data_IF_643660286414
#
_entry.id   IF_643660286414
#
_cell.length_a   1.000
_cell.length_b   1.000
_cell.length_c   1.000
_cell.angle_alpha   90.00
_cell.angle_beta   90.00
_cell.angle_gamma   90.00
#
_symmetry.space_group_name_H-M   'P 1'
#
loop_
_entity.id
_entity.type
_entity.pdbx_description
1 polymer ?
#
# COMPACT_ATOMS: atom_id res chain seq x y z
N UNK A 1 1.39 17.62 -2.56
CA UNK A 1 0.35 16.93 -1.33
C UNK A 1 1.64 16.25 -0.71
N UNK A 2 1.93 16.18 0.81
CA UNK A 2 2.40 15.68 1.46
C UNK A 2 1.96 13.73 1.81
N UNK A 3 2.40 12.50 1.73
CA UNK A 3 1.63 11.49 1.29
C UNK A 3 2.72 10.69 2.42
N UNK A 4 1.83 10.11 3.26
CA UNK A 4 2.39 8.90 4.29
C UNK A 4 2.39 7.84 3.68
N UNK A 5 3.50 7.08 4.12
CA UNK A 5 3.65 6.11 3.16
C UNK A 5 3.57 4.70 4.19
N UNK A 6 3.10 3.43 4.37
CA UNK A 6 2.93 2.13 4.90
C UNK A 6 3.41 1.23 4.28
N UNK A 7 4.42 0.60 4.11
CA UNK A 7 5.01 -0.56 3.43
C UNK A 7 4.56 -1.60 4.05
N UNK A 8 3.32 -2.54 3.91
CA UNK A 8 3.15 -3.91 4.55
C UNK A 8 3.19 -5.19 4.20
N UNK A 9 3.98 -5.86 4.98
CA UNK A 9 4.62 -7.40 4.51
C UNK A 9 4.52 -8.35 5.40
N UNK A 10 4.47 -9.07 5.23
CA UNK A 10 4.44 -10.50 6.54
C UNK A 10 6.00 -11.41 5.99
N UNK A 11 6.71 -11.51 6.91
CA UNK A 11 8.44 -12.29 6.63
C UNK A 11 8.28 -13.96 5.69
N UNK A 12 6.73 -14.64 6.22
CA UNK A 12 6.50 -15.54 5.71
C UNK A 12 6.45 -15.66 3.89
N UNK A 13 6.60 -14.73 3.33
CA UNK A 13 6.65 -14.38 2.25
C UNK A 13 7.81 -14.21 1.59
N UNK A 14 7.77 -14.16 -0.11
CA UNK A 14 9.35 -13.93 -0.25
C UNK A 14 9.73 -12.55 -0.44
N UNK A 15 10.52 -12.43 0.93
CA UNK A 15 11.00 -11.41 1.63
C UNK A 15 11.67 -10.49 0.44
N UNK A 16 12.85 -11.18 -0.20
CA UNK A 16 13.61 -10.57 -1.32
C UNK A 16 12.90 -9.64 -2.60
N UNK A 17 12.30 -11.17 -2.85
CA UNK A 17 11.06 -10.18 -4.04
C UNK A 17 10.10 -9.75 -3.64
N UNK A 18 9.75 -9.26 -2.62
CA UNK A 18 8.76 -8.10 -1.81
C UNK A 18 9.57 -6.75 -1.14
N UNK A 19 10.71 -7.08 -1.16
CA UNK A 19 12.36 -5.80 -1.39
C UNK A 19 12.53 -5.51 -2.65
N UNK A 20 12.60 -5.99 -3.48
CA UNK A 20 12.73 -5.66 -4.95
C UNK A 20 11.43 -4.75 -5.68
N UNK A 21 10.25 -5.38 -5.24
CA UNK A 21 8.93 -4.68 -5.61
C UNK A 21 8.44 -3.40 -4.66
N UNK A 22 9.04 -3.11 -3.50
CA UNK A 22 8.79 -2.19 -2.53
C UNK A 22 10.05 -0.97 -3.45
N UNK A 23 11.12 -1.43 -3.66
CA UNK A 23 11.67 -0.59 -4.04
C UNK A 23 11.64 0.29 -5.62
N UNK A 24 10.68 -0.70 -5.97
CA UNK A 24 10.25 -0.32 -7.51
C UNK A 24 8.88 0.69 -7.42
N UNK A 25 8.55 0.10 -6.26
CA UNK A 25 6.87 1.40 -6.11
C UNK A 25 7.59 2.65 -5.38
N UNK A 26 8.37 2.72 -4.35
CA UNK A 26 9.35 3.97 -4.04
C UNK A 26 10.17 4.69 -5.06
N UNK A 27 10.27 4.07 -6.10
CA UNK A 27 10.79 4.32 -7.33
C UNK A 27 9.78 5.54 -8.06
N UNK A 28 8.71 4.52 -8.46
CA UNK A 28 7.66 5.31 -8.81
C UNK A 28 6.73 6.57 -8.17
N UNK A 29 7.03 6.66 -6.59
CA UNK A 29 6.47 7.62 -5.78
C UNK A 29 7.15 8.77 -6.08
N UNK A 30 8.58 8.98 -5.85
CA UNK A 30 9.58 9.81 -6.18
C UNK A 30 9.54 10.49 -7.43
N UNK A 31 8.89 9.61 -8.48
CA UNK A 31 8.62 10.77 -9.53
C UNK A 31 8.03 11.31 -9.67
N UNK A 32 6.55 11.73 -8.92
CA UNK A 32 5.58 12.05 -8.69
C UNK A 32 6.60 13.65 -7.91
N UNK A 33 5.58 14.09 -8.07
CA UNK A 33 5.85 15.79 -7.85
C UNK A 33 5.41 16.09 -6.26
N UNK A 34 4.89 14.96 -5.55
CA UNK A 34 4.46 14.80 -4.06
C UNK A 34 5.62 14.47 -3.09
N UNK A 35 5.28 15.28 -1.71
CA UNK A 35 6.89 14.44 -0.81
C UNK A 35 6.11 13.68 -0.11
N UNK A 36 6.81 12.51 -0.21
CA UNK A 36 6.95 11.02 0.12
C UNK A 36 7.78 11.53 1.29
N UNK A 37 6.80 10.70 2.49
CA UNK A 37 7.36 10.80 4.02
C UNK A 37 6.90 9.33 4.60
N UNK A 38 7.79 8.65 4.99
CA UNK A 38 7.09 7.14 6.05
C UNK A 38 8.46 6.20 5.65
N UNK A 39 8.53 5.26 6.27
CA UNK A 39 8.99 4.42 6.40
C UNK A 39 9.72 3.44 4.64
N UNK A 40 11.00 3.06 4.24
CA UNK A 40 11.30 2.74 3.17
C UNK A 40 11.70 1.35 3.46
N UNK A 41 11.50 0.72 4.85
CA UNK A 41 11.42 -1.11 4.73
C UNK A 41 9.98 -1.44 5.07
N UNK A 42 9.90 -2.96 4.78
CA UNK A 42 8.67 -3.85 5.04
C UNK A 42 8.36 -3.46 6.64
N UNK A 43 7.09 -3.42 7.09
CA UNK A 43 6.55 -3.24 8.52
C UNK A 43 6.20 -5.18 8.24
N UNK A 44 6.82 -5.86 9.34
CA UNK A 44 6.38 -6.72 9.33
C UNK A 44 5.05 -7.02 10.63
N UNK A 45 4.65 -6.64 11.25
CA UNK A 45 4.41 -6.51 12.88
C UNK A 45 3.79 -5.34 13.20
N UNK A 46 3.02 -5.55 14.15
CA UNK A 46 2.05 -4.59 14.75
C UNK A 46 2.58 -3.07 15.50
N UNK A 47 3.91 -3.93 16.38
CA UNK A 47 4.67 -2.82 16.50
C UNK A 47 5.71 -1.84 15.72
N UNK A 48 6.13 -2.62 14.84
CA UNK A 48 7.30 -1.61 13.74
C UNK A 48 5.49 -0.24 13.26
N UNK A 49 4.42 -1.30 12.58
CA UNK A 49 3.42 -0.39 12.28
C UNK A 49 2.89 0.95 13.14
N UNK A 50 2.80 0.52 14.42
CA UNK A 50 2.68 1.60 15.50
C UNK A 50 3.42 2.81 15.31
N UNK A 51 4.52 2.41 15.70
CA UNK A 51 5.63 3.15 15.52
C UNK A 51 5.86 4.11 14.45
N UNK A 52 5.80 3.88 13.05
CA UNK A 52 5.76 4.57 11.87
C UNK A 52 4.66 5.20 11.98
N UNK A 53 3.27 4.86 12.38
CA UNK A 53 1.97 5.64 12.78
C UNK A 53 2.21 6.68 13.41
N UNK A 54 3.07 6.67 14.83
CA UNK A 54 3.12 7.57 15.32
C UNK A 54 4.35 9.00 14.87
N UNK A 55 5.38 7.71 13.74
CA UNK A 55 6.09 9.43 13.35
C UNK A 55 5.26 10.31 12.15
N UNK A 56 4.52 9.46 11.54
CA UNK A 56 3.81 9.63 10.30
C UNK A 56 2.56 11.00 10.93
N UNK A 57 2.37 10.39 12.37
CA UNK A 57 1.11 11.44 13.12
C UNK A 57 1.92 12.99 12.88
N UNK A 58 3.11 13.10 12.90
CA UNK A 58 3.92 14.50 13.66
C UNK A 58 4.01 15.21 11.95
N UNK A 59 4.12 14.55 10.71
CA UNK A 59 4.01 14.90 9.22
C UNK A 59 3.32 15.44 9.19
N UNK A 60 1.53 15.67 9.26
CA UNK A 60 0.44 16.58 8.39
C UNK A 60 0.73 16.03 7.42
N UNK A 61 -0.37 15.08 7.37
CA UNK A 61 -0.36 14.15 5.79
C UNK A 61 -1.19 15.28 5.01
N UNK A 62 -1.67 14.98 3.75
CA UNK A 62 -2.73 15.34 2.77
C UNK A 62 -3.12 13.89 2.65
N UNK A 63 -2.28 12.90 2.32
CA UNK A 63 -3.20 11.72 1.90
C UNK A 63 -2.36 10.27 2.99
N UNK A 64 -3.19 8.97 3.28
CA UNK A 64 -2.35 7.91 3.38
C UNK A 64 -2.13 7.06 2.66
N UNK A 65 -1.05 6.34 2.26
CA UNK A 65 -0.96 5.05 1.54
C UNK A 65 -0.22 4.04 1.71
N UNK A 66 -1.40 3.13 1.72
CA UNK A 66 -0.77 1.48 2.13
C UNK A 66 -0.10 1.14 1.25
N UNK A 67 1.07 0.55 0.94
CA UNK A 67 1.85 -0.13 0.32
C UNK A 67 1.56 -1.59 0.64
N UNK A 68 0.41 -2.79 0.09
CA UNK A 68 0.48 -3.81 0.17
C UNK A 68 0.86 -4.71 -0.19
N UNK A 69 2.57 -4.95 0.27
CA UNK A 69 3.33 -5.53 -0.59
C UNK A 69 3.36 -7.10 -0.82
N UNK A 70 3.07 -7.98 0.27
CA UNK A 70 2.68 -9.05 0.89
C UNK A 70 1.27 -8.92 1.19
N UNK A 71 0.36 -10.18 1.36
CA UNK A 71 -0.77 -10.75 1.91
C UNK A 71 -0.27 -9.93 3.47
N UNK A 72 -1.15 -9.60 4.12
CA UNK A 72 -1.18 -8.88 5.73
C UNK A 72 -2.69 -9.58 5.94
N UNK A 73 -2.58 -9.70 7.53
CA UNK A 73 -4.47 -9.41 7.84
C UNK A 73 -4.52 -7.90 8.16
N UNK A 74 -5.57 -7.70 8.20
CA UNK A 74 -6.31 -6.21 7.58
C UNK A 74 -6.13 -5.45 9.24
N UNK A 75 -5.45 -5.45 10.54
CA UNK A 75 -5.24 -5.21 11.78
C UNK A 75 -4.63 -4.07 11.66
N UNK A 76 -3.23 -3.93 10.88
CA UNK A 76 -2.50 -3.08 10.50
C UNK A 76 -2.85 -1.66 9.90
N UNK A 77 -3.82 -2.14 8.62
CA UNK A 77 -4.96 -1.32 7.80
C UNK A 77 -5.74 -0.60 8.60
N UNK A 78 -6.58 -1.04 9.45
CA UNK A 78 -7.91 -0.58 10.08
C UNK A 78 -6.84 0.30 11.49
N UNK A 79 -5.77 -0.12 12.31
CA UNK A 79 -5.16 0.64 13.15
C UNK A 79 -4.78 1.90 12.28
N UNK A 80 -4.06 1.69 11.07
CA UNK A 80 -3.74 3.37 10.26
C UNK A 80 -4.64 4.40 9.91
N UNK A 81 -5.62 2.91 9.35
CA UNK A 81 -6.99 3.82 9.00
C UNK A 81 -7.97 4.88 10.40
N UNK A 82 -7.51 4.37 11.56
CA UNK A 82 -8.08 5.38 12.63
C UNK A 82 -7.17 6.03 13.37
N UNK A 83 -6.04 6.45 13.15
CA UNK A 83 -5.16 6.79 13.04
C UNK A 83 -5.32 8.49 12.36
N UNK A 84 -5.61 8.08 11.37
CA UNK A 84 -5.61 9.65 10.29
C UNK A 84 -6.70 9.68 9.74
N UNK A 85 -7.48 11.00 9.76
CA UNK A 85 -8.94 11.87 9.10
C UNK A 85 -8.05 12.05 7.73
N UNK A 86 -7.45 11.63 6.85
CA UNK A 86 -6.65 12.10 5.26
C UNK A 86 -7.44 11.03 4.52
N UNK A 87 -7.53 11.18 3.49
CA UNK A 87 -7.99 10.19 2.28
C UNK A 87 -7.13 8.98 2.47
N UNK A 88 -7.60 8.12 2.19
CA UNK A 88 -6.51 6.63 2.22
C UNK A 88 -6.68 5.50 0.68
N UNK A 89 -5.63 5.64 0.51
CA UNK A 89 -4.85 4.78 -0.95
C UNK A 89 -4.46 3.24 -0.18
N UNK A 90 -4.72 2.21 -0.87
CA UNK A 90 -3.96 0.72 -1.24
C UNK A 90 -3.64 0.63 -2.54
N UNK A 91 -2.19 0.35 -2.98
CA UNK A 91 -1.19 -0.46 -3.29
C UNK A 91 -1.05 -1.72 -3.59
N UNK A 92 -1.46 -2.53 -4.14
CA UNK A 92 -1.49 -3.88 -4.28
C UNK A 92 -0.70 -4.32 -5.43
N UNK A 93 -0.20 -5.06 -5.81
CA UNK A 93 0.98 -5.97 -6.38
C UNK A 93 0.69 -7.18 -7.49
N UNK A 94 0.50 -7.36 -8.48
CA UNK A 94 0.92 -9.12 -8.97
C UNK A 94 1.69 -9.28 -9.02
N UNK A 95 0.92 -10.81 -8.74
CA UNK A 95 1.77 -12.09 -9.01
C UNK A 95 2.49 -12.59 -10.31
N UNK A 96 3.89 -12.87 -9.90
CA UNK A 96 4.04 -13.11 -11.56
C UNK A 96 3.33 -14.22 -12.14
N UNK A 97 3.26 -14.33 -12.98
CA UNK A 97 2.44 -15.13 -14.18
C UNK A 97 3.39 -16.81 -14.11
N UNK A 98 3.96 -17.45 -13.37
CA UNK A 98 4.87 -18.91 -13.76
C UNK A 98 4.41 -19.89 -13.02
N UNK A 99 3.06 -19.48 -12.13
CA UNK A 99 2.33 -20.70 -11.50
C UNK A 99 3.46 -20.92 -10.27
N UNK A 100 2.78 -22.25 -9.74
CA UNK A 100 3.54 -22.51 -8.79
C UNK A 100 2.79 -21.84 -7.42
N UNK A 101 3.58 -21.90 -5.63
CA UNK A 101 3.18 -21.17 -4.91
C UNK A 101 3.45 -19.36 -4.97
N UNK A 102 2.78 -19.15 -4.27
CA UNK A 102 2.10 -17.58 -3.92
C UNK A 102 3.70 -16.76 -3.69
N UNK A 103 4.16 -16.05 -4.16
CA UNK A 103 5.34 -15.38 -3.33
C UNK A 103 4.78 -13.93 -2.48
N UNK A 104 4.19 -13.36 -3.27
CA UNK A 104 3.26 -12.19 -2.38
C UNK A 104 1.93 -12.26 -1.82
N UNK A 105 1.09 -13.16 -2.64
CA UNK A 105 -0.12 -13.11 -2.22
C UNK A 105 -0.74 -11.80 -1.86
N UNK A 106 -0.46 -10.51 -2.39
CA UNK A 106 -0.91 -9.15 -2.09
C UNK A 106 -2.29 -8.87 -2.60
N UNK A 107 -3.02 -9.21 -3.76
CA UNK A 107 -3.84 -9.25 -4.28
C UNK A 107 -5.08 -9.78 -3.07
N UNK A 108 -4.85 -10.95 -2.07
CA UNK A 108 -5.36 -11.20 -1.32
C UNK A 108 -5.75 -10.78 -0.12
N UNK A 109 -4.36 -9.67 0.21
CA UNK A 109 -3.80 -8.58 1.46
C UNK A 109 -4.73 -7.33 0.73
N UNK A 110 -5.26 -6.98 -0.28
CA UNK A 110 -5.70 -5.96 -1.05
C UNK A 110 -7.42 -6.32 -0.42
N UNK A 111 -7.73 -7.20 -0.99
CA UNK A 111 -9.30 -7.29 -0.55
C UNK A 111 -9.53 -7.86 0.37
N UNK A 112 -8.84 -8.32 1.53
CA UNK A 112 -8.75 -8.28 2.76
C UNK A 112 -9.12 -6.79 3.59
N UNK A 113 -8.02 -5.95 3.07
CA UNK A 113 -8.18 -4.52 3.94
C UNK A 113 -8.97 -3.70 3.26
N UNK A 114 -9.54 -3.96 1.89
CA UNK A 114 -10.83 -3.39 1.36
C UNK A 114 -11.98 -3.85 2.28
N UNK A 115 -12.22 -5.06 2.78
CA UNK A 115 -13.11 -5.72 3.08
C UNK A 115 -13.30 -5.09 4.79
N UNK A 116 -12.41 -4.73 5.73
CA UNK A 116 -11.88 -4.28 6.83
C UNK A 116 -12.39 -2.78 7.01
N UNK A 117 -12.01 -2.40 5.87
CA UNK A 117 -12.20 -0.58 5.77
C UNK A 117 -13.88 -0.07 5.59
N UNK A 118 -14.02 -1.41 4.50
CA UNK A 118 -15.61 -0.93 3.98
C UNK A 118 -16.65 -1.45 5.45
N UNK A 119 -16.24 -2.12 6.18
CA UNK A 119 -16.70 -2.44 7.88
C UNK A 119 -16.88 -1.91 8.15
N UNK A 120 -15.57 -0.91 8.61
CA UNK A 120 -15.51 0.59 9.26
C UNK A 120 -16.44 1.68 8.75
N UNK A 121 -17.15 1.60 7.83
CA UNK A 121 -17.35 2.52 7.09
C UNK A 121 -16.05 3.93 6.72
N UNK A 122 -15.10 2.95 5.74
CA UNK A 122 -14.12 3.92 5.97
C UNK A 122 -14.15 3.87 3.86
N UNK A 123 -14.05 5.50 3.46
CA UNK A 123 -13.61 5.11 2.16
C UNK A 123 -12.05 5.28 1.92
N UNK A 124 -11.74 4.61 0.63
CA UNK A 124 -10.42 3.98 0.09
C UNK A 124 -10.77 4.21 -1.38
N UNK A 125 -9.32 4.27 -2.01
CA UNK A 125 -9.04 4.46 -3.21
C UNK A 125 -7.91 3.59 -3.44
N UNK A 126 -7.87 2.83 -4.26
CA UNK A 126 -7.29 1.13 -4.59
C UNK A 126 -6.25 1.15 -5.68
N UNK A 127 -5.10 0.20 -5.93
CA UNK A 127 -4.34 0.34 -6.90
C UNK A 127 -3.96 -1.36 -7.50
N UNK A 128 -3.82 -2.01 -8.47
CA UNK A 128 -3.70 -3.00 -8.40
C UNK A 128 -3.00 -3.54 -9.83
N UNK A 129 -1.33 -2.89 -9.40
CA UNK A 129 -0.20 -2.62 -10.91
C UNK A 129 0.78 -3.21 -10.80
N UNK A 130 1.61 -3.71 -11.24
CA UNK A 130 2.98 -3.95 -11.53
C UNK A 130 3.72 -2.50 -11.20
N UNK A 131 4.70 -2.46 -10.05
CA UNK A 131 5.16 -0.97 -9.89
C UNK A 131 5.98 -0.74 -10.95
N UNK A 132 7.00 -1.81 -11.57
CA UNK A 132 8.04 -1.67 -12.89
C UNK A 132 7.02 -1.39 -14.24
N UNK A 133 5.36 -1.33 -14.40
CA UNK A 133 5.44 -0.65 -15.65
C UNK A 133 5.05 0.59 -15.59
N UNK A 134 4.21 0.92 -16.61
CA UNK A 134 4.06 2.11 -16.24
C UNK A 134 2.96 2.56 -15.71
N UNK A 135 3.12 3.04 -14.89
CA UNK A 135 1.85 3.48 -13.56
C UNK A 135 1.52 4.91 -13.44
N UNK A 136 2.45 5.66 -13.90
CA UNK A 136 2.12 7.14 -14.00
C UNK A 136 0.73 7.68 -13.62
N UNK A 137 0.09 7.51 -14.38
CA UNK A 137 -1.30 7.56 -15.00
C UNK A 137 -2.27 7.16 -14.01
N UNK A 138 -1.79 5.77 -13.38
CA UNK A 138 -2.60 4.98 -12.77
C UNK A 138 -2.58 5.01 -10.97
N UNK A 139 -1.27 5.61 -11.05
CA UNK A 139 -1.27 6.55 -9.50
C UNK A 139 -1.26 7.62 -9.30
N UNK A 140 -1.63 8.88 -10.14
CA UNK A 140 -2.56 9.61 -10.26
C UNK A 140 -3.60 9.70 -9.96
N UNK A 141 -4.69 8.93 -10.60
CA UNK A 141 -5.81 8.36 -10.38
C UNK A 141 -5.54 7.75 -8.94
N UNK A 142 -5.24 7.50 -8.48
CA UNK A 142 -5.04 6.84 -6.75
C UNK A 142 -5.37 7.67 -6.03
N UNK A 143 -4.37 8.79 -6.05
CA UNK A 143 -3.77 10.08 -5.50
C UNK A 143 -5.24 10.64 -4.95
N UNK A 144 -5.67 10.69 -6.43
CA UNK A 144 -6.82 11.67 -6.79
C UNK A 144 -8.12 11.19 -5.86
N UNK A 145 -8.57 10.28 -5.42
CA UNK A 145 -9.09 9.01 -4.59
C UNK A 145 -10.20 8.57 -5.47
N UNK A 146 -9.68 8.31 -6.90
CA UNK A 146 -10.69 7.35 -7.71
C UNK A 146 -10.70 5.87 -7.21
N UNK A 147 -12.08 5.61 -7.09
CA UNK A 147 -12.50 4.52 -6.47
C UNK A 147 -12.00 2.89 -6.95
N UNK A 148 -11.71 3.26 -9.03
CA UNK A 148 -11.29 2.24 -9.54
C UNK A 148 -9.85 2.51 -10.40
N UNK A 149 -8.88 2.78 -9.62
CA UNK A 149 -7.84 3.08 -10.45
C UNK A 149 -6.85 1.55 -10.59
N UNK A 150 -6.99 1.32 -11.53
CA UNK A 150 -6.44 -0.25 -11.71
C UNK A 150 -7.52 -1.34 -12.53
N UNK A 151 -6.91 -1.70 -13.66
CA UNK A 151 -7.60 -2.36 -14.31
C UNK A 151 -7.50 -3.90 -13.58
N UNK A 152 -8.54 -4.44 -12.84
CA UNK A 152 -8.26 -5.80 -13.11
C UNK A 152 -8.65 -6.34 -14.78
N UNK A 153 -7.35 -6.52 -15.02
CA UNK A 153 -7.18 -7.95 -15.92
C UNK A 153 -7.58 -9.02 -15.60
N UNK A 154 -8.60 -9.62 -15.33
CA UNK A 154 -8.45 -10.87 -15.41
C UNK A 154 -7.92 -11.70 -16.06
#
# INVERSE_FOLDING_TARGET
MKIGILPLGRPTFDVPFAETNLAAMLGALEATEHEIVGPCELLFDGQSTEAAVADLKACNLDFLLLLQVTFTDASMTVAAANAFDVPIGIWAIPEPRIGGRLRLNSFCGLNLASHALGLNGRAFSWLYADPKGDVAADLAALLAGDRAAGRLEG
#
